data_IF_759970198862
#
_entry.id   IF_759970198862
#
_cell.length_a   1.000
_cell.length_b   1.000
_cell.length_c   1.000
_cell.angle_alpha   90.00
_cell.angle_beta   90.00
_cell.angle_gamma   90.00
#
_symmetry.space_group_name_H-M   'P 1'
#
loop_
_entity.id
_entity.type
_entity.pdbx_description
1 polymer ?
#
# COMPACT_ATOMS: atom_id res chain seq x y z
N UNK A 1 65.86 -11.72 69.12
CA UNK A 1 67.04 -11.48 67.77
C UNK A 1 66.13 -10.85 66.44
N UNK A 2 66.58 -9.74 65.78
CA UNK A 2 66.51 -9.69 64.61
C UNK A 2 65.12 -10.00 63.99
N UNK A 3 64.35 -8.62 62.94
CA UNK A 3 64.96 -7.49 62.51
C UNK A 3 63.97 -6.66 61.72
N UNK A 4 64.01 -5.39 61.59
CA UNK A 4 62.84 -4.38 60.71
C UNK A 4 62.76 -4.88 59.65
N UNK A 5 61.79 -4.69 58.95
CA UNK A 5 61.64 -3.73 57.56
C UNK A 5 59.98 -3.05 57.32
N UNK A 6 60.14 -2.10 56.83
CA UNK A 6 58.87 -1.19 56.01
C UNK A 6 58.90 -1.61 54.95
N UNK A 7 57.66 -1.17 54.11
CA UNK A 7 56.92 -0.48 53.31
C UNK A 7 55.48 -0.88 52.65
N UNK A 8 54.88 0.35 52.66
CA UNK A 8 54.03 1.17 52.23
C UNK A 8 53.10 0.89 50.94
N UNK A 9 51.87 0.91 51.13
CA UNK A 9 50.80 1.89 50.03
C UNK A 9 50.82 1.30 48.57
N UNK A 10 49.64 0.11 48.47
CA UNK A 10 49.19 1.23 47.29
C UNK A 10 47.72 0.29 47.31
N UNK A 11 46.61 1.88 47.92
CA UNK A 11 45.43 1.90 47.70
C UNK A 11 45.25 1.53 45.96
N UNK A 12 44.90 0.97 45.11
CA UNK A 12 43.95 1.04 44.01
C UNK A 12 42.59 1.11 44.08
N UNK A 13 41.71 1.72 44.20
CA UNK A 13 40.62 2.33 43.90
C UNK A 13 40.02 1.92 42.24
N UNK A 14 39.34 1.04 41.87
CA UNK A 14 38.59 0.64 40.75
C UNK A 14 37.41 1.44 40.48
N UNK A 15 37.27 2.88 40.45
CA UNK A 15 35.85 3.03 40.26
C UNK A 15 34.74 2.38 39.09
N UNK A 16 34.05 1.21 39.73
CA UNK A 16 32.92 0.74 38.82
C UNK A 16 32.07 2.06 37.47
N UNK A 17 32.63 2.38 36.87
CA UNK A 17 31.50 2.91 35.85
C UNK A 17 29.83 2.70 35.73
N UNK A 18 29.48 3.03 36.33
CA UNK A 18 27.72 2.88 36.04
C UNK A 18 27.51 3.66 35.42
N UNK A 19 27.10 2.81 33.89
CA UNK A 19 26.68 3.35 33.01
C UNK A 19 25.13 3.56 32.95
N UNK A 20 25.10 5.16 32.63
CA UNK A 20 23.47 5.56 32.63
C UNK A 20 22.60 5.03 31.62
N UNK A 21 21.62 4.31 31.84
CA UNK A 21 20.70 4.02 30.48
C UNK A 21 20.26 5.35 30.61
N UNK A 22 20.14 5.47 29.26
CA UNK A 22 19.15 6.89 28.42
C UNK A 22 18.28 6.51 28.29
N UNK A 23 17.10 6.31 28.84
CA UNK A 23 15.37 5.55 28.71
C UNK A 23 15.55 6.51 27.36
N UNK A 24 15.15 6.67 26.13
CA UNK A 24 14.99 7.17 25.16
C UNK A 24 13.23 7.29 25.18
N UNK A 25 12.62 7.75 25.05
CA UNK A 25 11.58 7.51 25.54
C UNK A 25 11.13 7.70 23.80
N UNK A 26 10.92 6.49 22.85
CA UNK A 26 10.04 7.05 21.89
C UNK A 26 8.27 6.73 21.53
N UNK A 27 8.03 8.38 21.40
CA UNK A 27 7.24 8.59 21.25
C UNK A 27 6.45 8.23 20.00
N UNK A 28 5.95 6.76 20.05
CA UNK A 28 5.02 6.42 18.97
C UNK A 28 4.48 7.79 18.43
N UNK A 29 4.79 8.12 17.11
CA UNK A 29 3.20 9.23 16.62
C UNK A 29 2.24 8.32 16.20
N UNK A 30 1.36 8.26 16.79
CA UNK A 30 0.27 7.51 15.95
C UNK A 30 0.46 7.90 14.61
N UNK A 31 0.31 6.66 13.99
CA UNK A 31 0.24 7.08 12.29
C UNK A 31 -1.24 7.65 12.31
N UNK A 32 -1.21 8.99 12.02
CA UNK A 32 -2.55 9.39 11.79
C UNK A 32 -2.97 8.81 9.89
N UNK A 33 -3.93 7.87 10.67
CA UNK A 33 -4.51 6.70 9.71
C UNK A 33 -5.05 8.21 8.59
N UNK A 34 -4.19 8.43 7.76
CA UNK A 34 -3.85 9.58 6.38
C UNK A 34 -5.62 9.02 5.98
N UNK A 35 -6.13 9.60 5.86
CA UNK A 35 -7.79 9.25 5.10
C UNK A 35 -7.13 9.32 3.84
N UNK A 36 -6.53 7.59 3.25
CA UNK A 36 -5.84 7.65 2.35
C UNK A 36 -6.30 7.85 1.14
N UNK A 37 -6.10 8.38 -0.02
CA UNK A 37 -6.59 8.34 -1.49
C UNK A 37 -7.10 6.95 -1.87
N UNK A 38 -8.18 6.73 -2.10
CA UNK A 38 -7.87 5.43 -2.52
C UNK A 38 -8.59 5.39 -4.12
N UNK A 39 -8.15 4.45 -4.28
CA UNK A 39 -8.44 3.90 -5.90
C UNK A 39 -9.35 2.73 -6.02
N UNK A 40 -10.14 2.91 -7.10
CA UNK A 40 -10.84 1.55 -6.62
C UNK A 40 -10.43 1.00 -8.46
N UNK A 41 -10.32 -0.11 -8.48
CA UNK A 41 -10.27 -0.99 -9.37
C UNK A 41 -11.09 -2.09 -9.74
N UNK A 42 -12.13 -2.00 -11.13
CA UNK A 42 -13.41 -2.57 -10.97
C UNK A 42 -13.17 -3.84 -12.48
N UNK A 43 -13.88 -5.09 -12.24
CA UNK A 43 -13.68 -5.85 -13.66
C UNK A 43 -15.30 -6.27 -12.92
N UNK A 44 -15.43 -7.26 -13.95
CA UNK A 44 -17.17 -7.62 -14.13
C UNK A 44 -16.88 -8.54 -12.71
N UNK A 45 -16.13 -9.47 -12.64
CA UNK A 45 -16.39 -10.66 -11.33
C UNK A 45 -15.44 -9.95 -9.92
N UNK A 46 -14.44 -8.85 -10.09
CA UNK A 46 -14.10 -8.74 -8.83
C UNK A 46 -13.06 -9.75 -8.40
N UNK A 47 -12.53 -10.61 -9.16
CA UNK A 47 -11.57 -11.44 -8.40
C UNK A 47 -10.57 -11.68 -9.06
N UNK A 48 -10.15 -11.14 -10.44
CA UNK A 48 -9.51 -11.71 -11.43
C UNK A 48 -8.34 -9.96 -11.43
N UNK A 49 -8.86 -9.45 -12.98
CA UNK A 49 -7.75 -8.48 -13.28
C UNK A 49 -7.94 -7.35 -11.89
N UNK A 50 -9.02 -7.07 -11.67
CA UNK A 50 -9.14 -5.46 -10.59
C UNK A 50 -8.26 -6.05 -9.32
N UNK A 51 -8.10 -7.45 -8.70
CA UNK A 51 -7.41 -7.83 -7.92
C UNK A 51 -6.21 -7.92 -7.82
N UNK A 52 -5.63 -8.08 -9.09
CA UNK A 52 -3.82 -7.86 -9.80
C UNK A 52 -3.63 -6.57 -9.55
N UNK A 53 -4.53 -5.63 -10.20
CA UNK A 53 -4.10 -4.10 -10.25
C UNK A 53 -4.26 -3.63 -8.87
N UNK A 54 -4.88 -4.31 -8.13
CA UNK A 54 -4.91 -3.39 -6.75
C UNK A 54 -4.28 -3.88 -5.97
N UNK A 55 -3.46 -4.90 -6.02
CA UNK A 55 -2.35 -5.53 -5.50
C UNK A 55 -1.18 -5.13 -5.76
N UNK A 56 -0.73 -5.06 -6.89
CA UNK A 56 0.65 -4.07 -7.92
C UNK A 56 0.20 -3.00 -7.79
N UNK A 57 -0.87 -2.29 -7.30
CA UNK A 57 -1.07 -0.27 -6.97
C UNK A 57 -0.40 -0.44 -5.77
N UNK A 58 -1.25 -1.09 -4.86
CA UNK A 58 -0.08 -0.69 -3.26
C UNK A 58 1.30 -1.21 -2.97
N UNK A 59 1.52 -2.36 -3.97
CA UNK A 59 2.83 -2.43 -3.52
C UNK A 59 3.79 -1.15 -4.37
N UNK A 60 3.21 -0.93 -4.93
CA UNK A 60 3.69 0.30 -5.99
C UNK A 60 4.29 1.45 -5.26
N UNK A 61 2.06 1.94 -4.44
CA UNK A 61 2.56 2.84 -3.93
C UNK A 61 3.11 3.13 -2.76
N UNK A 62 2.98 1.84 -1.76
CA UNK A 62 3.83 1.63 -0.45
C UNK A 62 5.70 2.05 -1.03
N UNK A 63 6.04 1.40 -1.46
CA UNK A 63 7.81 1.41 -2.14
C UNK A 63 8.21 2.70 -2.55
N UNK A 64 7.12 3.58 -3.19
CA UNK A 64 7.32 4.97 -4.10
C UNK A 64 7.07 6.12 -2.62
N UNK A 65 6.23 5.46 -1.62
CA UNK A 65 5.67 6.25 -0.31
C UNK A 65 4.38 7.17 -0.52
N UNK A 66 3.96 6.72 -1.53
CA UNK A 66 2.75 7.92 -2.46
C UNK A 66 1.16 7.26 -1.18
N UNK A 67 0.87 8.30 -0.51
CA UNK A 67 -0.58 8.51 0.30
C UNK A 67 -1.89 7.63 -0.74
N UNK A 68 -1.82 6.73 -0.89
CA UNK A 68 -2.57 6.31 -1.83
C UNK A 68 -3.20 4.92 -1.19
N UNK A 69 -4.11 4.19 -1.57
CA UNK A 69 -4.51 2.58 -1.83
C UNK A 69 -5.70 2.26 -2.66
N UNK A 70 -5.24 1.44 -3.07
CA UNK A 70 -6.43 1.09 -4.56
C UNK A 70 -7.04 -0.46 -3.56
N UNK A 71 -8.29 -0.88 -3.69
CA UNK A 71 -9.37 -2.07 -3.92
C UNK A 71 -10.19 -2.23 -4.92
N UNK A 72 -10.19 -3.85 -4.89
CA UNK A 72 -10.61 -4.31 -5.82
C UNK A 72 -12.28 -4.40 -5.86
N UNK A 73 -13.34 -4.22 -7.00
CA UNK A 73 -14.68 -4.41 -6.61
C UNK A 73 -15.24 -4.94 -8.20
N UNK A 74 -16.17 -5.68 -7.58
CA UNK A 74 -16.60 -6.49 -9.39
C UNK A 74 -18.16 -6.07 -9.05
N UNK A 75 -18.46 -5.62 -11.08
CA UNK A 75 -19.59 -5.43 -11.47
C UNK A 75 -20.81 -6.64 -11.16
N UNK A 76 -20.99 -7.89 -11.43
CA UNK A 76 -21.51 -8.77 -11.30
C UNK A 76 -20.15 -10.18 -10.38
N UNK A 77 -20.59 -9.51 -8.98
CA UNK A 77 -19.78 -10.16 -8.16
C UNK A 77 -19.39 -11.67 -8.16
N UNK A 78 -18.45 -12.35 -8.23
CA UNK A 78 -18.37 -14.23 -8.25
C UNK A 78 -17.54 -14.02 -6.71
N UNK A 79 -17.51 -15.43 -5.89
CA UNK A 79 -17.70 -16.14 -4.93
C UNK A 79 -16.35 -15.78 -4.50
N UNK A 80 -14.75 -15.82 -4.86
CA UNK A 80 -13.58 -15.97 -4.43
C UNK A 80 -12.60 -15.85 -5.71
N UNK A 81 -11.69 -15.64 -5.32
CA UNK A 81 -10.17 -14.94 -6.12
C UNK A 81 -9.87 -16.65 -6.53
N UNK A 82 -9.65 -16.68 -7.61
CA UNK A 82 -9.65 -18.06 -8.45
C UNK A 82 -8.22 -18.64 -7.83
N UNK A 83 -7.88 -19.74 -7.31
CA UNK A 83 -6.51 -20.10 -6.27
C UNK A 83 -4.81 -19.94 -7.62
N UNK A 84 -5.33 -20.03 -8.80
CA UNK A 84 -4.69 -19.73 -10.04
C UNK A 84 -3.91 -18.13 -9.48
N UNK A 85 -4.74 -17.27 -9.30
CA UNK A 85 -4.49 -15.99 -9.33
C UNK A 85 -4.05 -15.75 -7.68
N UNK A 86 -4.28 -16.34 -6.63
CA UNK A 86 -3.31 -16.17 -5.54
C UNK A 86 -2.41 -17.34 -5.53
N UNK A 87 -1.98 -17.83 -5.76
CA UNK A 87 -0.54 -18.25 -6.08
C UNK A 87 0.81 -17.58 -7.36
N UNK A 88 0.16 -16.91 -8.62
CA UNK A 88 0.42 -16.03 -9.21
C UNK A 88 1.15 -14.88 -8.06
N UNK A 89 -0.07 -14.53 -7.28
CA UNK A 89 -0.04 -13.14 -6.30
C UNK A 89 1.32 -13.57 -5.38
N UNK A 90 1.13 -14.91 -4.87
CA UNK A 90 2.17 -15.31 -3.67
C UNK A 90 3.66 -15.29 -4.35
N UNK A 91 3.54 -15.62 -5.47
CA UNK A 91 5.06 -15.69 -6.48
C UNK A 91 5.93 -14.64 -6.69
N UNK A 92 4.93 -13.51 -6.49
CA UNK A 92 5.42 -12.42 -6.84
C UNK A 92 5.38 -11.24 -5.56
N UNK A 93 5.15 -12.75 -4.35
CA UNK A 93 5.11 -11.47 -2.61
C UNK A 93 4.10 -10.93 -2.85
N UNK A 94 2.93 -11.14 -2.93
CA UNK A 94 1.83 -10.34 -2.78
C UNK A 94 0.50 -11.38 -2.32
N UNK A 95 -0.54 -10.32 -2.11
CA UNK A 95 -1.54 -11.37 -1.78
C UNK A 95 -2.93 -10.01 -2.64
N UNK A 96 -4.13 -11.02 -3.15
CA UNK A 96 -4.94 -10.64 -3.32
C UNK A 96 -5.98 -9.53 -2.38
N UNK A 97 -5.96 -8.06 -2.89
CA UNK A 97 -6.08 -6.72 -2.09
C UNK A 97 -6.86 -6.31 -1.44
N UNK A 98 -8.11 -7.10 -1.54
CA UNK A 98 -9.39 -7.27 -0.24
C UNK A 98 -10.03 -8.56 -0.48
N UNK A 99 -11.24 -8.66 -0.04
CA UNK A 99 -12.10 -10.00 -0.16
C UNK A 99 -13.22 -9.20 -1.23
N UNK A 100 -13.37 -10.38 -2.05
CA UNK A 100 -14.28 -10.13 -3.39
C UNK A 100 -15.62 -8.98 -2.58
N UNK A 101 -15.36 -8.01 -3.39
CA UNK A 101 -16.82 -6.76 -3.18
C UNK A 101 -17.49 -6.65 -4.16
N UNK A 102 -18.96 -6.41 -4.10
CA UNK A 102 -19.61 -5.64 -5.08
C UNK A 102 -19.20 -3.96 -5.39
N UNK A 103 -19.15 -3.64 -6.60
CA UNK A 103 -19.05 -2.34 -6.44
C UNK A 103 -20.59 -1.18 -5.61
N UNK A 104 -19.95 -0.26 -5.37
CA UNK A 104 -21.24 0.25 -4.36
C UNK A 104 -21.41 2.00 -5.65
N UNK A 105 -22.30 2.51 -5.54
CA UNK A 105 -22.23 3.86 -5.41
C UNK A 105 -21.02 4.79 -4.29
N UNK A 106 -21.06 4.02 -2.97
CA UNK A 106 -20.34 5.01 -2.25
C UNK A 106 -19.12 4.79 -2.03
N UNK A 107 -18.16 3.39 -2.56
CA UNK A 107 -17.12 3.12 -3.21
C UNK A 107 -16.70 4.15 -4.17
N UNK A 108 -17.39 3.87 -5.48
CA UNK A 108 -17.35 5.40 -6.41
C UNK A 108 -17.39 6.81 -6.12
N UNK A 109 -17.71 7.35 -4.98
CA UNK A 109 -18.29 8.16 -4.34
C UNK A 109 -16.78 8.79 -3.58
N UNK A 110 -16.57 7.44 -2.63
CA UNK A 110 -14.90 8.31 -2.31
C UNK A 110 -13.79 7.61 -2.56
N UNK A 111 -13.90 7.73 -3.90
CA UNK A 111 -12.77 7.24 -4.68
C UNK A 111 -12.11 8.73 -5.46
N UNK A 112 -10.67 8.81 -5.26
CA UNK A 112 -9.74 9.73 -6.12
C UNK A 112 -10.20 9.18 -7.67
N UNK A 113 -10.46 7.89 -8.33
CA UNK A 113 -10.17 7.39 -9.17
C UNK A 113 -10.52 6.24 -9.56
N UNK A 114 -11.68 5.67 -10.40
CA UNK A 114 -12.31 4.50 -10.80
C UNK A 114 -11.43 3.72 -11.89
N UNK A 115 -10.67 3.07 -11.82
CA UNK A 115 -10.11 2.39 -13.09
C UNK A 115 -10.68 1.08 -13.77
N UNK A 116 -11.43 1.00 -14.47
CA UNK A 116 -12.05 -0.04 -14.69
C UNK A 116 -11.54 -0.92 -15.56
N UNK A 117 -12.05 -2.36 -15.76
CA UNK A 117 -11.73 -3.37 -17.08
C UNK A 117 -12.93 -3.33 -17.79
N UNK A 118 -13.90 -3.12 -17.55
CA UNK A 118 -15.30 -3.55 -17.74
C UNK A 118 -16.20 -2.05 -17.84
N UNK A 119 -17.19 -2.42 -18.58
CA UNK A 119 -18.07 -1.16 -18.55
C UNK A 119 -18.71 -1.02 -17.06
N UNK A 120 -18.51 0.23 -16.53
CA UNK A 120 -19.06 0.35 -15.10
C UNK A 120 -20.65 0.84 -15.27
N UNK A 121 -21.90 0.33 -15.06
CA UNK A 121 -22.57 0.58 -15.10
C UNK A 121 -23.41 2.07 -14.52
N UNK A 122 -24.20 3.07 -15.25
CA UNK A 122 -24.89 3.94 -15.07
C UNK A 122 -24.81 4.05 -13.14
N UNK A 123 -25.48 3.93 -12.65
CA UNK A 123 -26.68 3.84 -11.42
C UNK A 123 -25.40 3.77 -10.57
N UNK A 124 -24.31 2.99 -11.22
CA UNK A 124 -23.23 2.81 -10.05
C UNK A 124 -21.85 3.78 -10.26
N UNK A 125 -21.98 4.56 -11.00
CA UNK A 125 -21.28 5.38 -11.05
C UNK A 125 -21.07 6.81 -10.05
N UNK A 126 -20.26 7.32 -8.86
CA UNK A 126 -19.59 7.91 -8.54
C UNK A 126 -19.41 9.58 -9.45
N UNK A 127 -19.33 10.38 -8.94
CA UNK A 127 -18.24 11.66 -9.26
C UNK A 127 -16.79 11.63 -9.52
N UNK A 128 -16.82 10.60 -8.79
CA UNK A 128 -14.85 10.50 -9.71
C UNK A 128 -14.71 9.88 -11.11
N UNK A 129 -13.45 10.51 -11.20
CA UNK A 129 -13.69 9.83 -12.88
C UNK A 129 -13.20 8.36 -13.19
N UNK A 130 -13.80 8.09 -14.54
CA UNK A 130 -13.35 6.47 -14.45
C UNK A 130 -11.99 6.41 -16.00
N UNK A 131 -11.37 5.57 -15.31
CA UNK A 131 -10.41 5.65 -16.50
C UNK A 131 -10.46 4.06 -16.79
N UNK A 132 -10.72 3.49 -18.20
CA UNK A 132 -10.84 2.18 -19.26
C UNK A 132 -9.62 2.24 -19.55
N UNK A 133 -9.22 0.76 -19.05
CA UNK A 133 -8.50 -0.02 -19.51
C UNK A 133 -8.69 -0.88 -20.49
N UNK A 134 -8.05 -1.42 -21.14
CA UNK A 134 -8.98 -1.84 -22.34
C UNK A 134 -7.74 -2.94 -22.98
N UNK A 135 -7.90 -4.24 -23.57
CA UNK A 135 -6.55 -4.91 -23.90
C UNK A 135 -5.29 -5.45 -23.44
N UNK A 136 -6.09 -5.80 -21.76
CA UNK A 136 -5.27 -6.69 -20.53
C UNK A 136 -5.86 -7.55 -21.01
N UNK A 137 -5.43 -8.68 -21.21
CA UNK A 137 -5.43 -10.27 -20.80
C UNK A 137 -6.53 -10.84 -20.05
N UNK A 138 -7.07 -11.34 -19.62
CA UNK A 138 -7.62 -12.07 -18.34
C UNK A 138 -6.88 -13.20 -17.54
N UNK A 139 -6.41 -12.34 -16.23
CA UNK A 139 -5.26 -12.82 -15.92
C UNK A 139 -5.17 -14.36 -14.83
N UNK A 140 -6.84 -15.08 -15.37
CA UNK A 140 -7.04 -16.28 -15.45
C UNK A 140 -6.05 -16.72 -16.55
N UNK A 141 -6.44 -16.43 -17.60
CA UNK A 141 -5.83 -17.42 -18.81
C UNK A 141 -4.48 -17.36 -19.08
N UNK A 142 -4.02 -15.79 -18.84
CA UNK A 142 -2.27 -15.76 -18.46
C UNK A 142 -1.97 -14.75 -17.82
N UNK A 143 -1.45 -15.32 -16.34
CA UNK A 143 -1.24 -14.22 -15.75
C UNK A 143 -0.05 -13.39 -15.79
N UNK A 144 1.41 -13.94 -16.01
CA UNK A 144 2.51 -13.07 -16.23
C UNK A 144 1.95 -12.10 -17.46
N UNK A 145 1.52 -12.50 -18.48
CA UNK A 145 1.10 -11.34 -19.30
C UNK A 145 0.15 -10.15 -19.37
N UNK A 146 -0.80 -10.36 -18.35
CA UNK A 146 -1.67 -9.62 -17.26
C UNK A 146 -0.77 -8.90 -16.10
N UNK A 147 -0.30 -9.34 -15.64
CA UNK A 147 0.95 -8.96 -15.11
C UNK A 147 1.40 -7.79 -15.14
N UNK A 148 2.18 -8.12 -16.04
CA UNK A 148 3.08 -7.27 -16.99
C UNK A 148 2.45 -5.77 -17.60
N UNK A 149 1.17 -6.47 -18.29
CA UNK A 149 0.20 -5.14 -18.91
C UNK A 149 -0.29 -4.19 -17.74
N UNK A 150 -0.62 -4.56 -16.40
CA UNK A 150 -1.02 -3.86 -15.49
C UNK A 150 -0.10 -2.98 -14.65
N UNK A 151 1.01 -3.74 -14.20
CA UNK A 151 2.65 -2.86 -13.96
C UNK A 151 2.50 -1.86 -14.80
N UNK A 152 2.26 -2.03 -16.15
CA UNK A 152 3.16 -1.36 -16.98
C UNK A 152 2.25 -0.09 -16.92
N UNK A 153 0.58 0.04 -16.87
CA UNK A 153 -0.24 0.74 -16.81
C UNK A 153 -0.39 1.71 -15.45
N UNK A 154 0.06 0.87 -14.23
CA UNK A 154 0.23 1.50 -12.94
C UNK A 154 1.55 2.52 -12.66
N UNK A 155 2.52 1.89 -13.86
CA UNK A 155 3.62 2.99 -13.92
C UNK A 155 2.84 4.29 -14.31
N UNK A 156 2.36 4.19 -15.55
CA UNK A 156 2.12 5.15 -16.35
C UNK A 156 0.81 6.21 -15.89
N UNK A 157 0.08 5.76 -14.32
CA UNK A 157 -0.56 6.39 -13.70
C UNK A 157 -0.90 7.25 -12.89
N UNK A 158 0.56 6.78 -11.60
CA UNK A 158 1.10 6.90 -10.61
C UNK A 158 1.94 8.22 -10.81
N UNK A 159 2.65 9.02 -12.10
CA UNK A 159 2.60 10.12 -12.44
C UNK A 159 1.66 11.24 -12.09
N UNK A 160 0.69 10.64 -13.41
CA UNK A 160 -0.58 11.62 -12.88
C UNK A 160 -1.54 11.83 -11.99
N UNK A 161 -1.27 11.12 -11.03
CA UNK A 161 -1.78 11.09 -9.38
C UNK A 161 -1.19 12.17 -8.55
N UNK A 162 0.37 11.88 -8.59
CA UNK A 162 0.80 12.58 -8.49
C UNK A 162 0.54 14.24 -8.49
N UNK A 163 0.38 14.77 -9.97
CA UNK A 163 0.35 15.61 -10.38
C UNK A 163 -0.93 16.57 -10.21
N UNK A 164 -1.85 15.41 -10.03
CA UNK A 164 -3.13 15.94 -9.54
C UNK A 164 -3.47 16.59 -7.80
N UNK A 165 -2.62 15.23 -7.59
CA UNK A 165 -2.23 16.09 -5.70
C UNK A 165 -1.56 17.30 -5.12
N UNK A 166 -0.33 17.97 -6.18
CA UNK A 166 0.25 18.93 -5.90
C UNK A 166 -0.93 19.81 -6.19
N UNK A 167 -1.63 19.86 -7.44
CA UNK A 167 -2.75 20.74 -7.67
C UNK A 167 -3.53 21.37 -6.84
N UNK A 168 -4.37 20.11 -5.61
CA UNK A 168 -5.33 20.10 -5.26
C UNK A 168 -4.87 20.45 -3.79
N UNK A 169 -3.68 20.26 -3.67
CA UNK A 169 -3.14 20.83 -2.81
C UNK A 169 -2.13 22.91 -3.04
N UNK A 170 -2.36 22.87 -3.65
CA UNK A 170 -1.91 24.42 -3.93
C UNK A 170 -3.04 25.18 -4.26
N UNK A 171 -4.63 24.38 -4.59
CA UNK A 171 -5.99 25.07 -4.50
C UNK A 171 -6.30 25.02 -3.29
N UNK A 172 -6.17 24.36 -2.26
CA UNK A 172 -7.01 24.61 -0.94
C UNK A 172 -6.64 25.86 -0.03
N UNK A 173 -7.10 26.88 0.37
CA UNK A 173 -7.36 27.98 0.91
C UNK A 173 -6.33 27.44 2.20
N UNK A 174 -5.65 28.45 2.38
CA UNK A 174 -4.94 28.81 3.90
C UNK A 174 -6.04 29.43 5.10
N UNK A 175 -6.38 28.28 5.44
CA UNK A 175 -6.90 28.85 6.53
C UNK A 175 -6.26 29.60 7.76
#
# INVERSE_FOLDING_TARGET
MLTTRILRKVVRTWPQLAAAVLAILMTSVPATANEGKTIVFVCLHGVVNSQMAAAYFNRAAQERGLPYTAVSRGIDLFRSVPVRIQDGLALDGLAPANTPQQLTVDDAAAASLVVAFDQVPAERRGPAGVAYWSGIPLGIDDYEATRDQIVRRIDALIPTLADETAGQQARAPTR
#
